data_IF_845235574154
#
_entry.id   IF_845235574154
#
_cell.length_a   1.000
_cell.length_b   1.000
_cell.length_c   1.000
_cell.angle_alpha   90.00
_cell.angle_beta   90.00
_cell.angle_gamma   90.00
#
_symmetry.space_group_name_H-M   'P 1'
#
loop_
_entity.id
_entity.type
_entity.pdbx_description
1 polymer ?
#
# COMPACT_ATOMS: atom_id res chain seq x y z
N UNK A 1 5.14 9.29 26.94
CA UNK A 1 6.79 8.67 26.71
C UNK A 1 6.89 9.14 25.55
N UNK A 2 8.45 9.67 25.70
CA UNK A 2 9.42 9.79 24.33
C UNK A 2 8.96 8.26 23.09
N UNK A 3 8.38 8.78 21.74
CA UNK A 3 8.44 8.14 21.03
C UNK A 3 9.77 8.54 19.85
N UNK A 4 10.40 7.93 19.36
CA UNK A 4 11.02 7.83 18.12
C UNK A 4 10.56 6.89 16.77
N UNK A 5 9.79 7.12 16.02
CA UNK A 5 9.14 7.12 14.77
C UNK A 5 10.48 7.04 13.58
N UNK A 6 10.51 6.12 12.83
CA UNK A 6 11.86 5.80 11.98
C UNK A 6 11.03 5.81 10.12
N UNK A 7 10.95 6.81 9.83
CA UNK A 7 10.66 7.01 8.54
C UNK A 7 9.29 8.38 8.64
N UNK A 8 9.17 8.84 7.58
CA UNK A 8 7.76 9.50 7.47
C UNK A 8 6.85 9.11 6.00
N UNK A 9 6.78 8.08 5.59
CA UNK A 9 5.75 7.18 4.82
C UNK A 9 4.48 7.41 5.61
N UNK A 10 3.41 7.31 4.53
CA UNK A 10 1.57 7.31 4.96
C UNK A 10 1.83 6.62 6.31
N UNK A 11 2.34 5.19 6.68
CA UNK A 11 2.27 4.79 8.22
C UNK A 11 2.68 4.94 9.28
N UNK A 12 4.32 6.01 8.95
CA UNK A 12 5.20 6.42 9.88
C UNK A 12 4.61 7.61 10.55
N UNK A 13 3.71 8.46 8.99
CA UNK A 13 3.05 9.72 9.48
C UNK A 13 1.72 9.59 10.52
N UNK A 14 0.82 8.40 9.91
CA UNK A 14 -0.28 7.98 11.04
C UNK A 14 0.07 7.81 12.29
N UNK A 15 1.17 6.65 12.39
CA UNK A 15 1.28 6.47 13.63
C UNK A 15 1.98 7.53 14.75
N UNK A 16 2.55 8.58 14.11
CA UNK A 16 3.15 9.62 14.54
C UNK A 16 1.92 10.97 15.17
N UNK A 17 1.25 10.89 14.03
CA UNK A 17 0.01 11.58 14.44
C UNK A 17 -1.41 11.30 16.04
N UNK A 18 -1.18 9.29 15.50
CA UNK A 18 -2.04 8.67 16.82
C UNK A 18 -1.50 8.93 18.02
N UNK A 19 -0.22 8.89 18.17
CA UNK A 19 0.95 8.54 19.25
C UNK A 19 0.80 9.98 19.71
N UNK A 20 0.95 11.37 19.28
CA UNK A 20 0.70 12.66 19.50
C UNK A 20 -0.57 12.53 20.29
N UNK A 21 -1.80 12.23 19.79
CA UNK A 21 -2.95 12.35 20.13
C UNK A 21 -3.63 11.48 21.51
N UNK A 22 -2.44 10.49 21.80
CA UNK A 22 -2.15 9.19 22.93
C UNK A 22 -1.44 10.25 23.99
N UNK A 23 -0.94 11.33 24.14
CA UNK A 23 -0.01 12.31 24.88
C UNK A 23 1.33 11.98 24.82
N UNK A 24 1.77 11.29 23.82
CA UNK A 24 3.53 10.98 23.73
C UNK A 24 4.26 12.49 23.15
N UNK A 25 5.29 12.52 23.84
CA UNK A 25 6.24 13.11 23.10
C UNK A 25 6.71 12.25 21.74
N UNK A 26 6.38 12.73 20.81
CA UNK A 26 6.30 12.32 18.70
C UNK A 26 7.79 12.63 18.45
N UNK A 27 8.68 12.04 18.04
CA UNK A 27 9.83 12.67 16.81
C UNK A 27 10.01 11.80 15.32
N UNK A 28 9.86 12.10 14.40
CA UNK A 28 9.98 11.20 12.62
C UNK A 28 11.14 11.66 12.55
N UNK A 29 11.66 10.49 12.11
CA UNK A 29 13.12 10.97 11.54
C UNK A 29 13.00 10.28 10.00
N UNK A 30 13.69 11.12 9.15
CA UNK A 30 13.08 11.12 7.73
C UNK A 30 14.43 11.28 7.11
N UNK A 31 14.64 10.66 6.15
CA UNK A 31 16.02 10.79 5.05
C UNK A 31 15.92 12.12 3.79
N UNK A 32 14.60 11.70 3.40
CA UNK A 32 14.15 12.80 2.45
C UNK A 32 13.53 14.71 3.21
N UNK A 33 13.66 15.46 2.47
CA UNK A 33 13.08 17.14 2.67
C UNK A 33 12.05 16.97 2.97
N UNK A 34 11.23 15.91 3.01
CA UNK A 34 9.83 15.82 3.55
C UNK A 34 8.80 14.55 3.48
N UNK A 35 8.20 14.65 4.17
CA UNK A 35 7.05 13.57 4.34
C UNK A 35 6.34 12.93 3.04
N UNK A 36 6.51 11.49 2.64
CA UNK A 36 5.79 10.96 1.68
C UNK A 36 6.45 10.94 0.10
N UNK A 37 8.38 11.47 0.19
CA UNK A 37 8.52 11.77 -0.77
C UNK A 37 9.37 9.78 -1.10
N UNK A 38 8.64 9.07 -1.09
CA UNK A 38 8.94 7.80 -1.62
C UNK A 38 8.04 7.06 -1.54
N UNK A 39 7.57 5.69 -1.54
CA UNK A 39 6.47 4.59 -1.69
C UNK A 39 5.05 5.23 -1.56
N UNK A 40 5.22 6.34 -0.62
CA UNK A 40 3.55 7.01 -0.21
C UNK A 40 3.75 8.25 -1.59
N UNK A 41 4.30 8.39 -2.64
CA UNK A 41 4.10 9.20 -3.48
C UNK A 41 3.62 9.61 -4.33
N UNK A 42 3.28 8.55 -5.26
CA UNK A 42 2.47 8.19 -6.70
C UNK A 42 2.08 6.72 -6.07
N UNK A 43 1.61 6.51 -5.32
CA UNK A 43 0.99 5.21 -5.38
C UNK A 43 -0.42 5.22 -6.06
N UNK A 44 -1.43 4.29 -6.52
CA UNK A 44 -2.51 3.82 -7.28
C UNK A 44 -3.48 5.05 -6.51
N UNK A 45 -3.63 5.55 -5.65
CA UNK A 45 -4.46 6.48 -4.54
C UNK A 45 -5.53 6.02 -3.86
N UNK A 46 -5.86 3.96 -3.86
CA UNK A 46 -6.45 3.57 -3.95
C UNK A 46 -6.54 3.28 -2.27
N UNK A 47 -7.80 3.32 -1.25
CA UNK A 47 -8.33 3.06 -0.07
C UNK A 47 -9.09 2.27 -0.27
N UNK A 48 -8.93 0.87 -0.27
CA UNK A 48 -9.80 -0.58 -0.97
C UNK A 48 -9.85 -1.63 0.27
N UNK A 49 -10.29 -1.69 1.07
CA UNK A 49 -10.59 -2.71 2.25
C UNK A 49 -11.28 -3.58 1.61
N UNK A 50 -12.22 -3.47 0.77
CA UNK A 50 -13.08 -4.81 0.02
C UNK A 50 -12.31 -5.52 -1.09
N UNK A 51 -10.99 -5.44 -1.57
CA UNK A 51 -10.12 -5.78 -2.42
C UNK A 51 -9.15 -6.17 -1.47
N UNK A 52 -8.91 -6.32 -0.19
CA UNK A 52 -7.74 -6.63 0.47
C UNK A 52 -7.20 -8.24 0.69
N UNK A 53 -6.58 -8.43 -0.48
CA UNK A 53 -6.08 -9.77 -0.47
C UNK A 53 -4.41 -9.81 -0.63
N UNK A 54 -4.47 -11.34 -0.22
CA UNK A 54 -2.69 -11.41 -0.12
C UNK A 54 -2.55 -11.66 -1.82
N UNK A 55 -1.34 -11.40 -2.43
CA UNK A 55 -0.68 -11.88 -3.90
C UNK A 55 -0.54 -13.45 -4.27
N UNK A 56 -0.09 -14.05 -2.45
CA UNK A 56 -0.06 -15.49 -3.13
C UNK A 56 -0.98 -16.44 -2.83
N UNK A 57 -1.42 -16.45 -4.28
CA UNK A 57 -2.85 -17.48 -4.40
C UNK A 57 -2.82 -18.37 -4.68
N UNK A 58 -4.14 -19.26 -5.25
CA UNK A 58 -3.90 -20.17 -5.89
C UNK A 58 -3.82 -20.19 -7.08
N UNK A 59 -3.11 -20.70 -8.17
CA UNK A 59 -3.17 -20.69 -9.37
C UNK A 59 -2.10 -19.47 -9.83
N UNK A 60 -1.51 -18.44 -8.81
CA UNK A 60 -0.86 -17.57 -8.93
C UNK A 60 0.59 -18.30 -9.65
N UNK A 61 1.27 -19.31 -9.52
CA UNK A 61 2.32 -19.18 -10.03
C UNK A 61 2.65 -19.83 -11.28
N UNK A 62 1.40 -20.37 -11.96
CA UNK A 62 1.12 -20.39 -13.58
C UNK A 62 0.72 -19.20 -13.91
N UNK A 63 -0.17 -18.28 -13.97
CA UNK A 63 -0.61 -17.23 -14.03
C UNK A 63 0.63 -16.13 -14.09
N UNK A 64 1.85 -16.33 -13.12
CA UNK A 64 2.91 -15.73 -13.25
C UNK A 64 3.85 -15.97 -14.65
N UNK A 65 3.63 -17.10 -14.93
CA UNK A 65 5.00 -17.50 -16.10
C UNK A 65 3.77 -17.23 -17.35
N UNK A 66 2.77 -16.93 -17.31
CA UNK A 66 1.94 -16.73 -18.53
C UNK A 66 1.91 -14.94 -18.53
N UNK A 67 2.27 -13.86 -17.66
CA UNK A 67 2.34 -12.81 -17.40
C UNK A 67 3.69 -12.05 -17.71
N UNK A 68 4.47 -12.99 -17.93
CA UNK A 68 6.10 -12.45 -18.00
C UNK A 68 6.17 -13.37 -19.50
N UNK A 69 5.26 -13.30 -20.36
CA UNK A 69 5.21 -13.90 -21.99
C UNK A 69 4.56 -13.06 -23.07
N UNK A 70 3.64 -11.77 -21.75
CA UNK A 70 2.59 -10.77 -22.25
C UNK A 70 3.56 -9.80 -22.65
N UNK A 71 3.62 -9.15 -24.14
CA UNK A 71 3.94 -7.95 -24.14
C UNK A 71 4.07 -6.77 -23.70
N UNK A 72 2.73 -6.50 -22.98
CA UNK A 72 2.44 -5.60 -21.67
C UNK A 72 2.58 -6.59 -20.30
N UNK A 73 3.67 -7.25 -19.89
CA UNK A 73 3.60 -7.58 -19.05
C UNK A 73 3.69 -7.09 -17.55
N UNK A 74 2.37 -7.67 -16.23
CA UNK A 74 2.28 -7.22 -15.18
C UNK A 74 3.64 -7.39 -14.20
N UNK A 75 4.27 -8.17 -14.68
CA UNK A 75 5.20 -8.62 -13.93
C UNK A 75 6.63 -9.41 -14.41
N UNK A 76 7.47 -8.79 -14.08
CA UNK A 76 9.08 -8.77 -14.53
C UNK A 76 10.09 -9.00 -13.33
N UNK A 77 10.84 -10.93 -13.62
CA UNK A 77 11.64 -10.92 -12.44
C UNK A 77 13.14 -10.77 -13.31
N UNK A 78 14.12 -9.90 -12.43
CA UNK A 78 15.32 -10.00 -13.10
C UNK A 78 15.83 -11.19 -12.29
N UNK A 79 16.69 -11.93 -13.05
CA UNK A 79 17.70 -12.82 -12.70
C UNK A 79 18.86 -12.59 -11.26
N UNK A 80 18.72 -12.04 -10.44
CA UNK A 80 19.41 -11.00 -9.37
C UNK A 80 20.30 -12.28 -9.04
N UNK A 81 21.68 -12.09 -8.47
CA UNK A 81 22.11 -12.74 -7.34
C UNK A 81 21.78 -12.43 -6.25
N UNK A 82 20.70 -12.41 -5.90
CA UNK A 82 20.24 -11.92 -4.22
C UNK A 82 19.09 -12.78 -3.55
N UNK A 83 20.17 -13.66 -2.61
CA UNK A 83 19.81 -14.46 -1.95
C UNK A 83 18.08 -14.25 -1.41
N UNK A 84 18.09 -12.95 -0.79
CA UNK A 84 17.03 -12.69 -0.01
C UNK A 84 15.57 -12.62 -1.09
N UNK A 85 15.94 -12.43 -2.30
CA UNK A 85 14.66 -12.05 -3.71
C UNK A 85 14.56 -13.91 -3.73
N UNK A 86 15.74 -14.83 -3.80
CA UNK A 86 14.69 -16.24 -4.18
C UNK A 86 14.40 -16.84 -2.19
N UNK A 87 14.78 -16.21 -1.34
CA UNK A 87 14.47 -16.84 -0.21
C UNK A 87 12.50 -16.17 -0.25
N UNK A 88 12.53 -14.99 -0.07
CA UNK A 88 11.40 -14.59 -0.37
C UNK A 88 10.31 -15.03 -1.53
N UNK A 89 11.10 -15.36 -2.43
CA UNK A 89 10.23 -16.05 -3.78
C UNK A 89 9.72 -17.44 -3.35
N UNK A 90 10.84 -18.46 -2.88
CA UNK A 90 10.25 -19.35 -1.94
C UNK A 90 9.30 -19.56 -1.17
N UNK A 91 9.49 -18.87 -0.70
CA UNK A 91 8.23 -18.28 1.14
C UNK A 91 6.88 -18.08 0.06
N UNK A 92 6.75 -16.87 -0.93
CA UNK A 92 5.79 -16.77 -1.67
C UNK A 92 5.12 -18.12 -2.16
N UNK A 93 5.66 -18.80 -2.84
CA UNK A 93 5.38 -19.68 -3.65
C UNK A 93 4.49 -21.19 -2.50
N UNK A 94 5.10 -21.06 -1.51
CA UNK A 94 4.83 -21.69 -0.21
C UNK A 94 3.13 -21.33 0.23
N UNK A 95 2.78 -20.09 0.19
CA UNK A 95 1.76 -19.78 0.64
C UNK A 95 0.72 -19.27 -0.71
N UNK A 96 1.09 -20.01 -1.82
CA UNK A 96 0.46 -19.80 -3.25
C UNK A 96 -0.83 -21.01 -3.11
N UNK A 97 -1.43 -21.74 -1.70
CA UNK A 97 -2.48 -22.64 -1.38
C UNK A 97 -3.69 -22.42 -1.14
N UNK A 98 -4.82 -22.79 -1.03
CA UNK A 98 -6.30 -21.88 -0.73
C UNK A 98 -6.37 -22.34 0.62
N UNK A 99 -5.53 -23.02 1.61
CA UNK A 99 -5.30 -22.50 3.06
C UNK A 99 -4.71 -21.82 3.22
N UNK A 100 -3.34 -20.99 2.82
CA UNK A 100 -2.49 -19.87 3.21
C UNK A 100 -3.29 -18.91 2.85
N UNK A 101 -3.85 -18.95 1.25
CA UNK A 101 -4.70 -17.78 1.04
C UNK A 101 -5.79 -17.01 2.24
N UNK A 102 -6.75 -17.99 2.33
CA UNK A 102 -8.04 -17.81 3.49
C UNK A 102 -7.22 -17.91 4.64
N UNK A 103 -6.31 -17.83 5.43
CA UNK A 103 -5.67 -17.37 6.73
C UNK A 103 -5.14 -15.89 6.60
N UNK A 104 -4.11 -15.48 5.27
CA UNK A 104 -3.56 -14.34 4.94
C UNK A 104 -4.33 -13.36 5.28
N UNK A 105 -6.19 -13.92 4.50
CA UNK A 105 -6.52 -12.82 4.22
C UNK A 105 -7.88 -12.41 5.11
N UNK A 106 -7.89 -13.46 6.19
CA UNK A 106 -8.38 -13.35 7.53
C UNK A 106 -7.86 -12.58 8.29
N UNK A 107 -6.43 -12.21 7.92
CA UNK A 107 -5.57 -11.59 9.03
C UNK A 107 -5.57 -10.02 8.73
N UNK A 108 -5.74 -10.14 6.83
CA UNK A 108 -5.40 -8.33 6.52
C UNK A 108 -6.90 -7.60 6.20
N UNK A 109 -8.29 -8.21 6.15
CA UNK A 109 -9.25 -7.42 5.94
C UNK A 109 -9.62 -7.05 7.35
N UNK A 110 -9.55 -7.41 8.31
CA UNK A 110 -9.79 -7.08 9.56
C UNK A 110 -8.87 -5.37 9.50
N UNK A 111 -7.82 -5.79 9.81
CA UNK A 111 -7.30 -4.50 9.89
C UNK A 111 -7.54 -3.39 8.64
N UNK A 112 -7.67 -3.94 7.96
CA UNK A 112 -8.33 -3.25 6.31
C UNK A 112 -9.30 -2.01 6.97
N UNK A 113 -10.40 -3.39 7.21
CA UNK A 113 -11.66 -2.49 7.51
C UNK A 113 -11.43 -1.41 8.72
N UNK A 114 -11.03 -1.61 9.67
CA UNK A 114 -10.40 -1.20 10.77
C UNK A 114 -10.04 0.44 10.73
N UNK A 115 -9.36 0.07 9.27
CA UNK A 115 -8.43 1.64 8.94
C UNK A 115 -9.18 2.34 8.19
N UNK A 116 -10.14 1.66 7.68
CA UNK A 116 -11.16 2.72 6.58
C UNK A 116 -12.20 3.26 7.71
N UNK A 117 -12.47 2.81 8.67
CA UNK A 117 -13.19 3.44 9.76
C UNK A 117 -12.03 4.48 10.66
N UNK A 118 -11.15 4.14 11.09
CA UNK A 118 -10.43 5.47 11.30
C UNK A 118 -9.65 6.43 10.06
N UNK A 119 -9.75 6.51 9.01
CA UNK A 119 -9.90 7.23 7.91
C UNK A 119 -10.84 8.09 8.07
N UNK A 120 -12.25 7.57 8.13
CA UNK A 120 -13.10 8.35 7.76
C UNK A 120 -13.51 9.41 9.42
N UNK A 121 -13.12 9.11 10.08
CA UNK A 121 -13.32 9.52 11.71
C UNK A 121 -12.27 10.57 11.95
N UNK A 122 -11.01 10.36 11.33
CA UNK A 122 -9.78 11.46 11.19
C UNK A 122 -10.10 12.80 10.08
N UNK A 123 -10.80 12.14 8.92
CA UNK A 123 -11.48 13.06 8.01
C UNK A 123 -12.51 13.74 8.59
N UNK A 124 -13.61 13.08 9.35
CA UNK A 124 -14.85 14.00 9.49
C UNK A 124 -14.20 15.20 10.78
N UNK A 125 -13.49 14.46 12.14
CA UNK A 125 -13.01 15.01 12.62
C UNK A 125 -11.79 16.52 12.56
N UNK A 126 -10.81 16.13 11.52
CA UNK A 126 -9.32 17.10 11.09
C UNK A 126 -9.97 18.45 9.59
N UNK A 127 -10.79 17.60 9.21
CA UNK A 127 -11.77 18.11 7.92
C UNK A 127 -10.49 18.24 6.62
N UNK A 128 -9.24 16.88 6.96
CA UNK A 128 -8.43 16.86 6.30
C UNK A 128 -8.76 16.74 4.36
N UNK A 129 -8.19 17.16 3.75
CA UNK A 129 -8.61 16.87 2.41
C UNK A 129 -7.21 16.37 1.49
N UNK A 130 -7.54 15.33 0.68
CA UNK A 130 -6.50 14.91 -0.39
C UNK A 130 -6.67 14.41 -1.45
N UNK A 131 -7.87 15.00 -2.20
CA UNK A 131 -8.47 14.70 -3.31
C UNK A 131 -9.32 13.33 -3.27
N UNK A 132 -9.75 13.25 -2.07
CA UNK A 132 -10.81 11.91 -1.95
C UNK A 132 -11.97 11.81 -2.46
N UNK A 133 -12.21 10.45 -2.85
CA UNK A 133 -13.40 10.48 -3.82
C UNK A 133 -14.15 8.54 -3.56
N UNK A 134 -15.53 9.28 -2.83
CA UNK A 134 -16.31 7.88 -2.46
C UNK A 134 -17.07 7.17 -3.56
N UNK A 135 -16.26 6.80 -4.15
CA UNK A 135 -17.54 6.53 -5.50
C UNK A 135 -16.76 5.16 -6.31
N UNK A 136 -15.75 4.35 -4.95
CA UNK A 136 -15.71 2.94 -5.06
C UNK A 136 -14.60 2.06 -6.13
N UNK A 137 -14.50 1.38 -6.16
CA UNK A 137 -13.70 0.29 -7.14
C UNK A 137 -14.51 -0.22 -8.07
N UNK A 138 -13.70 -0.10 -9.49
CA UNK A 138 -14.13 -0.64 -10.21
C UNK A 138 -13.28 -2.40 -10.91
N UNK A 139 -13.99 -3.10 -10.65
CA UNK A 139 -12.57 -4.21 -11.45
C UNK A 139 -13.63 -4.60 -12.81
N UNK A 140 -12.77 -4.43 -13.81
CA UNK A 140 -13.07 -4.92 -15.16
C UNK A 140 -12.46 -6.11 -15.76
N UNK A 141 -13.28 -6.82 -16.69
CA UNK A 141 -13.12 -7.70 -17.04
C UNK A 141 -13.09 -8.43 -18.52
N UNK A 142 -11.89 -8.58 -19.67
CA UNK A 142 -12.40 -8.58 -20.74
C UNK A 142 -12.89 -10.27 -21.20
N UNK A 143 -12.85 -11.02 -20.24
CA UNK A 143 -13.11 -11.92 -20.65
C UNK A 143 -14.71 -12.83 -19.49
N UNK A 144 -15.34 -13.53 -19.79
CA UNK A 144 -16.21 -14.45 -18.99
C UNK A 144 -16.10 -15.43 -18.04
N UNK A 145 -14.47 -16.01 -18.41
CA UNK A 145 -13.47 -16.92 -17.29
C UNK A 145 -12.91 -16.35 -15.91
N UNK A 146 -13.12 -14.55 -16.47
CA UNK A 146 -12.27 -13.48 -15.76
C UNK A 146 -13.20 -13.45 -14.55
N UNK A 147 -14.46 -12.84 -15.17
CA UNK A 147 -15.71 -12.72 -14.26
C UNK A 147 -16.13 -13.85 -13.77
N UNK A 148 -16.22 -15.07 -14.16
CA UNK A 148 -16.65 -16.31 -13.54
C UNK A 148 -15.42 -16.77 -12.11
N UNK A 149 -14.39 -16.22 -12.60
CA UNK A 149 -13.64 -16.56 -10.97
C UNK A 149 -13.40 -15.13 -10.15
N UNK A 150 -14.53 -14.49 -10.22
CA UNK A 150 -14.58 -13.80 -9.04
C UNK A 150 -15.58 -14.46 -7.98
N UNK A 151 -16.15 -15.47 -8.45
CA UNK A 151 -16.95 -15.95 -7.52
C UNK A 151 -16.45 -16.33 -6.10
N UNK A 152 -15.14 -17.02 -6.18
CA UNK A 152 -14.94 -17.08 -4.97
C UNK A 152 -14.10 -15.94 -3.65
N UNK A 153 -13.98 -14.60 -4.59
CA UNK A 153 -13.66 -13.38 -3.97
C UNK A 153 -15.27 -12.98 -3.32
N UNK A 154 -16.45 -13.20 -4.19
CA UNK A 154 -17.38 -12.69 -3.60
C UNK A 154 -17.94 -13.11 -2.44
N UNK A 155 -17.39 -14.80 -2.24
CA UNK A 155 -17.96 -15.44 -1.32
C UNK A 155 -17.74 -15.24 -0.07
N UNK A 156 -16.05 -14.36 -0.31
CA UNK A 156 -15.17 -13.97 1.09
C UNK A 156 -15.72 -12.69 1.25
N UNK A 157 -16.07 -11.86 0.40
CA UNK A 157 -16.38 -10.29 0.46
C UNK A 157 -18.08 -10.62 1.49
N UNK A 158 -18.92 -11.63 0.98
CA UNK A 158 -20.12 -11.86 1.90
C UNK A 158 -20.06 -12.59 3.17
N UNK A 159 -18.83 -13.46 3.19
CA UNK A 159 -18.25 -13.77 5.05
C UNK A 159 -17.88 -12.07 5.38
N UNK A 160 -17.68 -11.11 5.02
CA UNK A 160 -16.88 -9.83 5.89
C UNK A 160 -17.87 -8.67 5.57
N UNK A 161 -19.10 -9.09 5.13
CA UNK A 161 -20.28 -8.05 5.21
C UNK A 161 -19.88 -6.95 4.16
N UNK A 162 -18.80 -7.27 3.18
CA UNK A 162 -18.49 -6.13 2.57
C UNK A 162 -19.15 -6.02 0.84
N UNK A 163 -20.03 -4.93 0.74
CA UNK A 163 -20.76 -4.56 -0.34
C UNK A 163 -19.96 -4.95 -1.71
N UNK A 164 -20.91 -5.40 -2.26
CA UNK A 164 -20.37 -5.60 -3.78
C UNK A 164 -21.75 -5.90 -4.70
N UNK A 165 -21.28 -4.93 -6.08
CA UNK A 165 -21.85 -5.32 -7.16
C UNK A 165 -21.82 -6.16 -8.46
N UNK A 166 -22.27 -6.80 -9.27
CA UNK A 166 -21.81 -7.46 -10.12
C UNK A 166 -22.93 -6.74 -11.51
N UNK A 167 -21.82 -6.64 -12.15
CA UNK A 167 -22.28 -5.35 -13.73
C UNK A 167 -21.88 -5.67 -14.59
N UNK A 168 -23.03 -5.42 -15.54
CA UNK A 168 -23.41 -5.88 -16.78
C UNK A 168 -22.60 -4.30 -17.30
N UNK A 169 -22.74 -4.41 -18.88
CA UNK A 169 -21.82 -3.28 -19.68
C UNK A 169 -22.46 -1.67 -19.53
N UNK A 170 -24.02 -2.35 -19.11
CA UNK A 170 -24.89 -0.94 -19.11
C UNK A 170 -24.65 -0.66 -17.48
N UNK A 171 -24.43 -1.34 -16.52
CA UNK A 171 -24.73 -1.25 -15.51
C UNK A 171 -23.45 -1.01 -15.05
N UNK A 172 -21.79 -0.85 -15.62
CA UNK A 172 -20.55 -0.53 -15.54
C UNK A 172 -20.57 1.06 -16.11
N UNK A 173 -21.15 1.37 -17.11
CA UNK A 173 -21.00 2.13 -18.10
C UNK A 173 -21.80 3.40 -17.30
N UNK A 174 -22.68 3.03 -16.42
CA UNK A 174 -23.69 3.90 -15.45
C UNK A 174 -23.21 4.41 -14.30
N UNK A 175 -22.18 3.58 -13.98
CA UNK A 175 -21.21 4.18 -12.48
C UNK A 175 -19.96 4.78 -13.49
N UNK A 176 -19.04 4.45 -14.30
CA UNK A 176 -18.41 4.94 -15.37
C UNK A 176 -18.63 5.56 -16.25
N UNK A 177 -19.18 6.53 -16.92
CA UNK A 177 -19.75 7.20 -18.32
C UNK A 177 -18.27 7.26 -19.17
N UNK A 178 -17.63 7.74 -18.38
CA UNK A 178 -15.98 7.48 -19.54
C UNK A 178 -15.43 5.98 -20.07
N UNK A 179 -16.07 4.99 -19.69
CA UNK A 179 -16.40 3.98 -20.25
C UNK A 179 -16.74 3.57 -21.56
N UNK A 180 -18.04 4.54 -21.62
CA UNK A 180 -18.71 3.77 -23.04
C UNK A 180 -18.30 4.01 -24.38
N UNK A 181 -17.53 4.77 -24.47
CA UNK A 181 -16.93 4.16 -25.86
C UNK A 181 -15.57 3.31 -26.08
N UNK A 182 -15.43 2.25 -24.89
CA UNK A 182 -15.00 1.23 -24.89
C UNK A 182 -15.32 -0.13 -24.01
N UNK A 183 -16.41 0.03 -23.98
CA UNK A 183 -17.45 -0.71 -23.26
C UNK A 183 -17.16 -2.25 -23.53
N UNK A 184 -17.25 -2.34 -25.18
CA UNK A 184 -17.39 -3.60 -26.09
C UNK A 184 -16.21 -4.49 -25.99
N UNK A 185 -14.93 -4.15 -24.84
CA UNK A 185 -13.72 -4.39 -24.99
C UNK A 185 -13.97 -5.38 -23.46
N UNK A 186 -15.28 -5.40 -22.60
CA UNK A 186 -15.44 -6.10 -21.42
C UNK A 186 -16.64 -6.99 -21.69
N UNK A 187 -16.82 -7.95 -20.46
CA UNK A 187 -18.09 -8.57 -20.58
C UNK A 187 -18.72 -8.41 -19.18
N UNK A 188 -17.91 -7.57 -18.25
CA UNK A 188 -18.52 -7.09 -17.20
C UNK A 188 -17.69 -6.69 -15.88
N UNK A 189 -18.18 -6.48 -14.79
CA UNK A 189 -17.53 -5.82 -13.82
C UNK A 189 -17.63 -6.44 -12.55
N UNK A 190 -17.38 -6.16 -11.51
CA UNK A 190 -17.01 -6.53 -10.00
C UNK A 190 -17.01 -4.93 -9.23
N UNK A 191 -17.78 -4.08 -8.58
CA UNK A 191 -17.98 -3.24 -8.40
C UNK A 191 -17.77 -2.55 -6.80
N UNK A 192 -17.30 -2.44 -6.07
CA UNK A 192 -16.58 -2.50 -4.92
C UNK A 192 -17.35 -0.71 -3.80
N UNK A 193 -18.50 -0.63 -3.94
CA UNK A 193 -18.94 0.51 -3.33
C UNK A 193 -18.95 1.33 -2.35
N UNK A 194 -17.65 0.98 -0.97
CA UNK A 194 -17.97 0.72 0.10
C UNK A 194 -16.50 1.34 -0.02
N UNK A 195 -15.51 1.15 -1.51
CA UNK A 195 -14.15 1.90 -1.27
C UNK A 195 -14.19 3.28 -1.96
N UNK A 196 -12.68 3.47 -1.26
CA UNK A 196 -12.56 5.25 -1.83
C UNK A 196 -11.15 5.74 -2.31
N UNK A 197 -10.78 6.74 -3.14
CA UNK A 197 -9.64 7.09 -3.15
C UNK A 197 -9.20 8.15 -2.98
N UNK A 198 -7.97 8.37 -2.94
CA UNK A 198 -7.43 9.29 -2.38
C UNK A 198 -5.82 9.81 -2.98
N UNK A 199 -5.18 10.93 -2.95
CA UNK A 199 -3.89 11.36 -2.91
C UNK A 199 -3.37 11.01 -1.83
N UNK A 200 -2.33 9.79 -1.51
CA UNK A 200 -1.78 9.61 -0.42
C UNK A 200 -0.33 10.19 -0.37
N UNK A 201 0.16 11.08 -1.03
CA UNK A 201 1.36 12.26 -0.99
C UNK A 201 0.09 13.14 -0.09
N UNK A 202 -0.83 13.60 -1.10
CA UNK A 202 -1.11 15.30 -0.32
C UNK A 202 -1.68 14.34 1.41
N UNK A 203 -2.28 13.75 1.71
CA UNK A 203 -2.77 12.98 2.60
C UNK A 203 -1.72 13.45 3.77
N UNK A 204 -0.82 12.26 3.44
CA UNK A 204 0.49 11.99 3.95
C UNK A 204 1.45 13.76 4.69
N UNK A 205 1.59 14.09 3.55
CA UNK A 205 1.72 15.80 4.39
C UNK A 205 0.94 16.41 4.39
N UNK A 206 -0.38 16.41 4.56
CA UNK A 206 -1.05 17.18 5.41
C UNK A 206 -1.15 16.79 6.80
N UNK A 207 -1.44 15.62 6.79
CA UNK A 207 -1.25 14.54 8.02
C UNK A 207 -0.27 15.38 8.55
N UNK A 208 1.37 14.93 8.54
CA UNK A 208 1.90 15.61 9.03
C UNK A 208 2.58 16.94 9.67
N UNK A 209 1.85 17.99 8.33
CA UNK A 209 1.67 19.50 8.67
C UNK A 209 0.64 19.34 10.45
N UNK A 210 -0.44 19.03 10.62
CA UNK A 210 -1.43 18.87 11.55
C UNK A 210 -0.97 18.13 12.52
N UNK A 211 0.21 17.08 12.85
CA UNK A 211 0.91 16.21 13.88
C UNK A 211 1.71 17.57 14.16
N UNK A 212 2.80 17.66 13.08
CA UNK A 212 3.52 19.01 13.37
C UNK A 212 3.24 20.25 14.45
N UNK A 213 1.94 20.86 14.28
CA UNK A 213 0.84 21.98 14.43
C UNK A 213 0.93 21.11 16.40
N UNK A 214 0.53 20.14 15.92
CA UNK A 214 0.44 19.69 17.66
C UNK A 214 1.58 19.05 18.40
N UNK A 215 3.13 19.10 18.09
CA UNK A 215 3.84 19.27 18.81
C UNK A 215 4.57 17.84 18.25
N UNK A 216 4.37 17.44 17.37
CA UNK A 216 5.13 16.11 16.88
C UNK A 216 6.19 16.90 15.88
N UNK A 217 7.60 16.67 16.39
CA UNK A 217 8.78 17.07 15.70
C UNK A 217 9.14 16.16 14.51
N UNK A 218 9.47 16.73 13.48
CA UNK A 218 9.96 16.15 11.89
C UNK A 218 11.72 16.46 12.03
N UNK A 219 12.61 15.35 11.61
CA UNK A 219 13.83 15.42 11.42
C UNK A 219 14.13 14.84 9.93
N UNK A 220 13.81 15.71 8.95
CA UNK A 220 13.71 15.54 7.68
C UNK A 220 15.50 15.58 7.32
N UNK A 221 15.79 14.85 6.12
CA UNK A 221 17.00 15.47 5.49
C UNK A 221 18.20 14.52 6.99
N UNK A 222 17.90 13.65 7.41
CA UNK A 222 18.37 12.91 8.61
C UNK A 222 18.77 10.93 8.23
N UNK A 223 19.47 10.77 7.86
CA UNK A 223 19.74 9.38 7.17
C UNK A 223 20.02 8.68 8.58
N UNK A 224 19.28 7.70 8.62
CA UNK A 224 19.25 6.69 10.14
C UNK A 224 20.60 5.69 9.45
N UNK A 225 21.42 5.23 10.53
CA UNK A 225 22.86 4.60 10.54
C UNK A 225 22.26 3.28 11.21
N UNK A 226 21.71 2.64 12.25
CA UNK A 226 21.90 2.04 13.21
C UNK A 226 20.99 2.22 14.24
N UNK A 227 20.81 1.45 15.25
CA UNK A 227 20.58 0.96 16.50
C UNK A 227 20.73 0.55 17.79
N UNK A 228 21.16 1.01 18.45
CA UNK A 228 22.13 0.81 19.83
C UNK A 228 21.17 0.24 20.43
N UNK A 229 21.77 -1.21 20.91
CA UNK A 229 21.22 -1.82 21.75
C UNK A 229 21.67 -2.21 23.59
N UNK A 230 20.82 -2.48 24.62
CA UNK A 230 21.71 -2.87 25.97
C UNK A 230 20.64 -3.93 26.49
N UNK A 231 21.22 -5.13 26.59
CA UNK A 231 20.41 -6.42 26.38
C UNK A 231 18.76 -6.29 25.90
N UNK A 232 17.94 -6.03 25.92
CA UNK A 232 16.85 -6.40 25.04
C UNK A 232 16.25 -5.21 25.14
N UNK A 233 16.78 -3.86 25.21
CA UNK A 233 16.21 -2.59 25.01
C UNK A 233 17.24 -1.88 24.13
N UNK A 234 16.45 -1.34 23.00
CA UNK A 234 16.78 -0.30 22.11
C UNK A 234 17.20 1.32 22.90
N UNK A 235 18.70 1.73 23.13
CA UNK A 235 18.98 2.93 23.83
C UNK A 235 18.96 4.01 22.87
N UNK A 236 19.39 3.70 21.79
CA UNK A 236 19.90 4.73 20.84
C UNK A 236 19.30 4.47 19.47
N UNK A 237 19.22 5.32 19.28
CA UNK A 237 19.06 5.48 17.31
C UNK A 237 19.78 6.66 16.38
N UNK A 238 20.72 6.06 15.89
CA UNK A 238 22.04 6.40 14.91
C UNK A 238 21.87 7.20 14.30
N UNK A 239 21.80 8.47 14.00
CA UNK A 239 21.64 9.47 12.94
C UNK A 239 22.98 9.82 12.40
N UNK A 240 22.45 10.82 10.93
CA UNK A 240 23.63 11.95 10.29
C UNK A 240 23.31 12.80 11.24
N UNK A 241 22.47 13.19 12.20
CA UNK A 241 22.71 14.35 13.36
C UNK A 241 23.18 14.38 14.49
N UNK A 242 23.52 12.96 14.76
CA UNK A 242 23.35 12.61 16.19
C UNK A 242 23.15 11.47 16.63
N UNK A 243 22.81 10.80 17.69
CA UNK A 243 22.09 9.66 18.43
C UNK A 243 21.26 10.61 19.27
N UNK A 244 19.88 9.59 18.43
CA UNK A 244 18.63 10.20 19.87
C UNK A 244 18.60 8.54 20.22
N UNK A 245 17.57 9.67 21.88
CA UNK A 245 17.38 8.72 23.04
C UNK A 245 15.68 8.04 22.94
N UNK A 246 14.81 6.86 23.25
CA UNK A 246 13.53 7.28 23.50
C UNK A 246 13.21 6.00 24.31
N UNK A 247 11.74 6.07 24.65
CA UNK A 247 11.33 5.17 25.84
C UNK A 247 10.92 4.12 24.70
N UNK A 248 10.20 4.46 23.37
CA UNK A 248 10.08 3.37 22.55
C UNK A 248 10.67 3.98 21.14
N UNK A 249 10.78 3.20 20.32
CA UNK A 249 11.04 3.13 19.04
C UNK A 249 9.95 2.43 17.68
N UNK A 250 9.66 2.96 17.49
CA UNK A 250 8.85 3.01 16.14
C UNK A 250 9.83 2.48 14.70
N UNK A 251 9.67 1.28 14.10
CA UNK A 251 9.86 1.18 12.95
C UNK A 251 9.34 1.54 11.89
N UNK A 252 9.27 1.67 10.65
CA UNK A 252 8.16 2.37 9.61
C UNK A 252 8.67 2.60 7.96
N UNK A 253 9.94 2.11 8.02
CA UNK A 253 11.21 2.42 6.91
C UNK A 253 10.67 1.21 5.51
N UNK A 254 9.27 0.85 5.64
CA UNK A 254 9.04 0.25 4.73
C UNK A 254 10.16 -1.12 3.77
N UNK A 255 9.97 -1.07 2.55
CA UNK A 255 10.96 -1.53 2.05
C UNK A 255 12.38 -1.53 2.60
N UNK A 256 13.20 -0.47 3.25
CA UNK A 256 14.43 -0.68 4.10
C UNK A 256 14.70 -1.32 5.29
N UNK A 257 13.28 -1.46 6.11
CA UNK A 257 13.13 -1.91 7.38
C UNK A 257 13.77 -3.60 7.80
N UNK A 258 13.97 -4.68 6.49
CA UNK A 258 15.31 -5.42 6.81
C UNK A 258 16.23 -4.93 6.98
N UNK A 259 17.18 -3.48 6.35
CA UNK A 259 18.17 -3.50 6.55
C UNK A 259 18.86 -3.22 8.11
N UNK A 260 17.75 -2.24 8.61
CA UNK A 260 18.16 -1.72 9.73
C UNK A 260 18.36 -2.68 10.74
N UNK A 261 17.17 -3.86 10.25
CA UNK A 261 16.86 -5.04 11.46
C UNK A 261 18.01 -5.77 11.23
N UNK A 262 18.41 -6.38 10.39
CA UNK A 262 19.40 -7.40 10.04
C UNK A 262 20.89 -7.15 11.27
N UNK A 263 21.56 -6.26 11.53
CA UNK A 263 22.37 -6.12 12.79
C UNK A 263 21.87 -6.55 14.15
N UNK A 264 20.37 -5.96 14.24
CA UNK A 264 20.11 -6.79 15.72
C UNK A 264 19.23 -8.30 15.58
N UNK A 265 20.15 -8.93 14.59
CA UNK A 265 19.82 -9.99 14.70
C UNK A 265 17.95 -10.43 14.32
N UNK A 266 17.34 -9.65 13.73
CA UNK A 266 15.97 -9.38 13.72
C UNK A 266 15.88 -10.03 12.25
N UNK A 267 14.95 -11.18 11.33
CA UNK A 267 15.22 -11.30 10.30
C UNK A 267 13.76 -10.94 9.94
N UNK A 268 12.84 -10.13 8.68
CA UNK A 268 11.82 -9.91 8.36
C UNK A 268 11.97 -10.25 6.83
N UNK A 269 10.79 -11.20 6.06
CA UNK A 269 10.70 -11.21 4.95
C UNK A 269 10.14 -10.56 3.95
N UNK A 270 10.58 -9.06 4.59
CA UNK A 270 9.90 -8.28 3.44
C UNK A 270 11.31 -7.60 2.36
N UNK A 271 10.63 -8.00 0.88
CA UNK A 271 11.12 -7.36 -0.36
C UNK A 271 10.42 -6.38 -1.09
N UNK A 272 11.10 -5.82 -1.57
CA UNK A 272 11.24 -4.38 -2.32
C UNK A 272 10.67 -4.75 -3.78
N UNK A 273 9.12 -4.87 -4.24
CA UNK A 273 8.50 -5.26 -5.30
C UNK A 273 8.09 -3.85 -5.96
N UNK A 274 9.15 -3.39 -6.69
CA UNK A 274 9.10 -2.53 -7.52
C UNK A 274 7.75 -2.01 -8.40
N UNK A 275 6.98 -1.25 -8.01
CA UNK A 275 5.76 -0.70 -9.19
C UNK A 275 6.41 0.21 -9.56
N UNK A 276 5.20 1.28 -11.01
CA UNK A 276 5.87 2.30 -11.17
C UNK A 276 4.09 2.76 -12.01
N UNK A 277 4.39 4.18 -11.76
CA UNK A 277 3.27 4.88 -11.97
C UNK A 277 3.30 5.84 -13.16
N UNK A 278 2.13 6.38 -13.61
CA UNK A 278 2.29 8.15 -14.15
C UNK A 278 1.43 8.60 -13.86
N UNK A 279 0.99 10.25 -13.97
CA UNK A 279 0.25 10.86 -13.45
C UNK A 279 -0.08 11.75 -14.50
N UNK A 280 -1.26 12.13 -14.91
CA UNK A 280 -1.62 12.38 -15.86
C UNK A 280 -2.43 13.98 -15.73
N UNK A 281 -2.62 15.28 -16.60
CA UNK A 281 -3.59 15.78 -16.27
C UNK A 281 -5.06 15.37 -17.10
N UNK A 282 -6.05 16.07 -16.65
CA UNK A 282 -7.42 15.43 -17.43
C UNK A 282 -7.58 16.25 -18.67
N UNK A 283 -7.72 16.11 -19.82
CA UNK A 283 -7.75 16.22 -21.02
C UNK A 283 -9.65 16.82 -21.12
N UNK A 284 -10.25 15.54 -20.66
CA UNK A 284 -11.76 15.41 -21.60
C UNK A 284 -12.05 14.63 -20.61
N UNK A 285 -13.36 15.84 -19.42
CA UNK A 285 -13.88 15.15 -18.38
C UNK A 285 -14.75 14.39 -18.41
N UNK A 286 -15.75 14.11 -19.78
CA UNK A 286 -16.18 13.14 -19.93
C UNK A 286 -15.66 11.90 -20.33
N UNK A 287 -14.63 12.02 -20.55
CA UNK A 287 -13.68 10.62 -20.97
C UNK A 287 -12.73 10.05 -19.79
N UNK A 288 -13.19 10.83 -19.14
CA UNK A 288 -11.80 10.46 -18.08
C UNK A 288 -12.39 9.81 -16.94
N UNK A 289 -12.13 8.99 -15.93
CA UNK A 289 -12.64 8.20 -14.96
C UNK A 289 -13.09 8.81 -13.83
N UNK A 290 -14.42 8.61 -13.07
CA UNK A 290 -15.17 8.86 -11.89
C UNK A 290 -14.19 8.27 -10.70
N UNK A 291 -13.97 7.11 -10.80
CA UNK A 291 -13.61 6.53 -9.67
C UNK A 291 -12.43 5.55 -9.72
N UNK A 292 -11.90 4.65 -9.14
CA UNK A 292 -10.72 3.91 -9.09
C UNK A 292 -11.14 2.59 -9.86
N UNK A 293 -10.63 2.53 -11.56
CA UNK A 293 -10.86 1.55 -12.21
C UNK A 293 -9.54 0.15 -12.00
N UNK A 294 -9.71 -1.10 -11.98
CA UNK A 294 -8.76 -2.15 -11.81
C UNK A 294 -8.74 -2.73 -12.92
N UNK A 295 -8.38 -2.39 -14.22
CA UNK A 295 -7.59 -3.63 -15.15
C UNK A 295 -7.25 -4.99 -14.93
N UNK A 296 -8.27 -5.81 -14.90
CA UNK A 296 -7.35 -7.20 -14.24
C UNK A 296 -7.13 -7.78 -15.32
N UNK A 297 -6.82 -7.70 -16.04
CA UNK A 297 -6.00 -8.46 -17.25
C UNK A 297 -4.38 -8.03 -17.21
N UNK A 298 -4.43 -6.71 -17.08
CA UNK A 298 -3.11 -6.14 -16.73
C UNK A 298 -2.54 -5.74 -15.88
N UNK A 299 -3.60 -5.91 -14.44
CA UNK A 299 -2.98 -5.82 -13.10
C UNK A 299 -3.00 -4.34 -12.83
N UNK A 300 -3.53 -2.95 -13.91
CA UNK A 300 -3.24 -1.69 -13.73
C UNK A 300 -4.61 -1.06 -13.34
N UNK A 301 -3.90 0.09 -12.31
CA UNK A 301 -5.39 1.07 -12.01
C UNK A 301 -5.57 1.77 -12.59
N UNK A 302 -6.33 2.56 -13.19
CA UNK A 302 -6.41 3.75 -12.95
C UNK A 302 -7.53 4.56 -12.47
N UNK A 303 -7.01 6.19 -11.25
CA UNK A 303 -7.83 6.56 -10.85
C UNK A 303 -7.62 7.93 -10.50
N UNK A 304 -8.97 8.62 -10.73
CA UNK A 304 -8.99 10.17 -10.69
C UNK A 304 -8.64 10.46 -9.67
N UNK A 305 -7.24 11.41 -9.21
CA UNK A 305 -7.27 12.54 -8.31
C UNK A 305 -7.54 14.26 -8.79
N UNK A 306 -8.91 14.72 -8.02
CA UNK A 306 -8.94 16.40 -8.38
C UNK A 306 -9.11 16.02 -10.12
N UNK A 307 -8.06 16.53 -10.72
CA UNK A 307 -7.60 17.08 -11.87
C UNK A 307 -6.62 16.32 -12.62
N UNK A 308 -6.62 15.29 -11.90
CA UNK A 308 -5.24 14.32 -12.44
C UNK A 308 -6.18 12.87 -12.68
N UNK A 309 -5.21 11.91 -13.38
CA UNK A 309 -5.61 10.83 -13.68
C UNK A 309 -4.33 10.15 -12.67
N UNK A 310 -4.01 9.18 -11.84
CA UNK A 310 -3.32 8.40 -11.60
C UNK A 310 -2.99 7.03 -12.08
N UNK A 311 -2.32 6.56 -12.55
CA UNK A 311 -2.56 5.12 -13.34
C UNK A 311 -1.01 4.19 -12.47
N UNK A 312 -1.41 2.99 -11.84
CA UNK A 312 -0.66 2.75 -11.09
C UNK A 312 -0.17 1.09 -11.37
N UNK A 313 0.07 0.10 -11.77
CA UNK A 313 0.61 -1.05 -11.54
C UNK A 313 1.63 -1.37 -11.78
N UNK A 314 1.83 -2.99 -12.28
CA UNK A 314 2.85 -3.77 -12.85
C UNK A 314 3.58 -4.36 -11.85
N UNK A 315 4.42 -5.48 -11.67
CA UNK A 315 5.75 -5.72 -10.43
C UNK A 315 6.80 -5.40 -11.34
N UNK A 316 7.88 -5.44 -10.57
CA UNK A 316 9.27 -6.01 -11.06
C UNK A 316 10.11 -6.38 -9.51
N UNK A 317 10.69 -7.38 -9.49
CA UNK A 317 11.99 -7.80 -8.62
C UNK A 317 13.13 -7.32 -9.55
N UNK A 318 13.50 -6.40 -9.05
CA UNK A 318 14.72 -5.95 -9.00
C UNK A 318 15.67 -5.38 -7.90
N UNK A 319 15.55 -5.88 -6.71
CA UNK A 319 15.91 -5.40 -5.67
C UNK A 319 15.42 -3.63 -5.37
N UNK A 320 16.28 -3.01 -5.09
CA UNK A 320 16.31 -1.75 -4.78
C UNK A 320 16.79 -1.04 -5.69
N UNK A 321 16.58 -1.59 -6.61
CA UNK A 321 17.25 -0.70 -8.22
C UNK A 321 15.62 0.55 -8.51
N UNK A 322 15.81 1.61 -8.31
CA UNK A 322 15.04 3.22 -8.50
C UNK A 322 14.95 3.45 -10.07
N UNK A 323 15.69 2.89 -11.20
CA UNK A 323 15.72 2.88 -12.65
C UNK A 323 14.34 3.32 -13.04
N UNK A 324 13.69 3.88 -13.74
CA UNK A 324 12.84 4.42 -14.21
C UNK A 324 13.04 3.62 -15.89
N UNK A 325 11.96 2.22 -16.28
CA UNK A 325 12.40 1.52 -17.46
C UNK A 325 10.88 2.18 -18.22
N UNK A 326 11.75 2.70 -19.72
CA UNK A 326 10.16 3.25 -20.70
C UNK A 326 9.29 2.25 -21.15
N UNK A 327 9.57 0.91 -21.35
CA UNK A 327 8.31 -0.09 -21.60
C UNK A 327 7.80 -0.17 -20.16
N UNK A 328 8.24 0.06 -19.59
CA UNK A 328 6.58 0.51 -17.86
C UNK A 328 5.99 1.78 -18.15
N UNK A 329 6.72 2.66 -18.64
CA UNK A 329 5.81 3.59 -18.79
C UNK A 329 5.00 3.20 -19.84
N UNK A 330 5.56 2.80 -21.52
CA UNK A 330 4.73 2.11 -22.51
C UNK A 330 3.39 1.28 -21.82
N UNK A 331 3.73 0.39 -20.99
CA UNK A 331 2.43 -0.18 -20.46
C UNK A 331 1.32 0.27 -19.64
N UNK A 332 1.85 1.65 -19.61
CA UNK A 332 0.55 2.54 -18.18
C UNK A 332 -0.20 3.32 -19.72
N UNK A 333 0.70 3.69 -20.05
CA UNK A 333 0.33 4.67 -21.08
C UNK A 333 -0.90 3.69 -22.27
N UNK A 334 -0.77 2.82 -22.39
CA UNK A 334 -1.01 1.76 -23.04
C UNK A 334 -3.11 1.44 -22.60
N UNK A 335 -2.43 0.98 -21.33
CA UNK A 335 -3.91 1.06 -20.64
C UNK A 335 -4.73 2.14 -20.46
N UNK A 336 -3.99 3.40 -20.00
CA UNK A 336 -5.24 4.19 -19.73
C UNK A 336 -5.80 4.89 -21.04
N UNK A 337 -5.16 4.78 -22.32
CA UNK A 337 -5.73 5.24 -23.44
C UNK A 337 -6.71 3.61 -24.41
N UNK A 338 -6.21 3.12 -23.25
CA UNK A 338 -7.09 1.85 -24.06
C UNK A 338 -8.14 1.51 -23.25
N UNK A 339 -8.15 2.36 -22.08
CA UNK A 339 -9.60 2.69 -20.92
C UNK A 339 -10.26 3.66 -21.51
N UNK A 340 -9.40 4.95 -21.69
CA UNK A 340 -9.98 6.25 -21.11
C UNK A 340 -9.36 6.93 -23.10
N UNK A 341 -9.67 6.59 -23.97
CA UNK A 341 -9.19 7.43 -25.04
C UNK A 341 -9.23 8.76 -25.11
N UNK A 342 -8.48 9.51 -25.03
CA UNK A 342 -8.36 10.89 -24.94
C UNK A 342 -9.11 11.91 -23.76
N UNK A 343 -9.11 10.79 -22.26
CA UNK A 343 -9.43 11.65 -21.64
C UNK A 343 -8.57 11.92 -20.65
N UNK A 344 -7.10 11.47 -21.05
CA UNK A 344 -6.29 12.18 -19.95
C UNK A 344 -5.08 12.71 -21.08
N UNK A 345 -3.86 13.81 -20.70
CA UNK A 345 -2.90 14.69 -21.56
C UNK A 345 -1.39 13.30 -21.37
N UNK A 346 -1.59 12.29 -22.09
CA UNK A 346 -0.12 11.77 -22.35
C UNK A 346 1.04 12.20 -22.23
N UNK A 347 0.76 13.38 -23.22
CA UNK A 347 2.17 13.70 -23.15
C UNK A 347 2.74 14.98 -22.21
N UNK A 348 2.10 15.35 -21.14
CA UNK A 348 2.05 15.71 -19.89
C UNK A 348 2.26 14.78 -19.23
N UNK A 349 2.76 13.49 -19.56
CA UNK A 349 2.27 12.25 -17.93
C UNK A 349 3.94 12.31 -17.43
N UNK A 350 3.91 12.53 -16.09
CA UNK A 350 5.09 12.46 -15.16
C UNK A 350 5.30 10.91 -14.75
N UNK A 351 6.38 10.26 -14.94
CA UNK A 351 6.93 8.69 -14.68
C UNK A 351 7.96 8.80 -13.43
N UNK A 352 6.71 7.69 -12.77
CA UNK A 352 7.54 7.12 -11.40
C UNK A 352 7.63 6.03 -10.89
N UNK A 353 8.73 5.26 -10.04
CA UNK A 353 8.51 3.89 -9.29
C UNK A 353 8.74 4.45 -7.81
N UNK A 354 8.29 2.96 -7.32
CA UNK A 354 8.28 2.91 -6.13
C UNK A 354 8.21 1.95 -5.65
N UNK A 355 8.88 1.34 -4.47
CA UNK A 355 9.23 -0.17 -3.79
C UNK A 355 7.94 -0.34 -2.75
N UNK A 356 7.27 -1.29 -3.10
CA UNK A 356 6.54 -1.61 -2.25
C UNK A 356 7.15 -2.90 -0.79
N UNK A 357 7.12 -2.83 0.09
CA UNK A 357 7.53 -3.42 0.74
C UNK A 357 6.59 -5.00 1.01
N UNK A 358 7.06 -5.79 0.61
CA UNK A 358 5.94 -7.21 -0.01
C UNK A 358 6.47 -7.91 1.23
N UNK A 359 5.03 -8.82 1.97
CA UNK A 359 5.64 -10.00 2.39
C UNK A 359 5.78 -10.66 1.96
N UNK A 360 5.67 -12.34 1.82
CA UNK A 360 5.61 -13.29 0.93
C UNK A 360 3.99 -13.96 1.34
N UNK A 361 3.55 -13.42 2.74
CA UNK A 361 2.12 -13.74 2.52
C UNK A 361 1.19 -12.58 2.73
N UNK A 362 1.76 -11.82 2.39
CA UNK A 362 0.58 -10.28 1.99
C UNK A 362 0.49 -9.38 3.30
N UNK A 363 0.37 -10.13 4.21
CA UNK A 363 0.57 -10.15 5.88
C UNK A 363 0.93 -8.66 6.43
N UNK A 364 0.79 -7.71 6.52
CA UNK A 364 1.79 -6.77 7.12
C UNK A 364 2.39 -7.06 8.50
N UNK A 365 3.61 -6.42 9.04
CA UNK A 365 4.09 -6.72 10.14
C UNK A 365 3.85 -5.62 11.00
N UNK A 366 3.07 -5.78 12.44
CA UNK A 366 2.58 -4.93 12.78
C UNK A 366 2.62 -5.21 14.45
N UNK A 367 3.29 -4.34 15.44
CA UNK A 367 3.53 -4.87 17.00
C UNK A 367 5.20 -5.00 17.32
N UNK A 368 4.61 -5.64 18.50
CA UNK A 368 6.22 -5.64 19.07
C UNK A 368 7.25 -6.18 18.72
N UNK A 369 8.68 -6.19 19.11
CA UNK A 369 9.52 -7.45 19.24
C UNK A 369 9.89 -7.98 19.66
N UNK A 370 11.02 -8.62 19.84
CA UNK A 370 11.81 -9.34 21.31
C UNK A 370 12.50 -8.33 22.01
N UNK A 371 12.37 -6.93 21.60
CA UNK A 371 13.09 -5.70 22.32
C UNK A 371 12.14 -5.04 22.78
N UNK A 372 12.18 -5.25 24.44
CA UNK A 372 10.70 -4.57 25.02
C UNK A 372 10.74 -3.10 24.50
N UNK A 373 11.12 -2.18 23.88
CA UNK A 373 10.85 -1.06 23.45
C UNK A 373 11.12 -0.61 21.74
N UNK A 374 10.72 -1.78 21.03
CA UNK A 374 10.47 -1.74 19.37
C UNK A 374 9.90 -2.22 18.74
N UNK A 375 8.82 -1.44 18.48
CA UNK A 375 8.11 -1.46 18.09
C UNK A 375 7.91 -1.69 15.85
N UNK A 376 7.34 -2.60 15.52
CA UNK A 376 7.31 -2.74 14.06
C UNK A 376 5.98 -2.41 13.32
N UNK A 377 6.01 -1.67 12.39
CA UNK A 377 4.84 -1.20 11.50
C UNK A 377 5.29 -1.30 10.03
N UNK A 378 5.13 -2.57 8.90
CA UNK A 378 6.10 -2.36 7.94
C UNK A 378 5.38 -3.75 7.33
N UNK A 379 5.50 -3.95 6.12
CA UNK A 379 5.01 -5.33 5.02
C UNK A 379 4.15 -4.88 4.33
N UNK A 380 3.30 -3.42 4.25
CA UNK A 380 1.88 -3.34 4.04
C UNK A 380 1.84 -3.76 2.58
N UNK A 381 3.21 -3.89 1.91
CA UNK A 381 2.77 -4.51 0.28
C UNK A 381 2.03 -3.80 -0.48
N UNK A 382 0.90 -3.53 -1.41
CA UNK A 382 0.23 -2.71 -1.76
C UNK A 382 -0.83 -2.20 -0.78
N UNK A 383 -1.09 -2.00 -0.17
CA UNK A 383 -2.40 -1.76 0.75
C UNK A 383 -1.67 -0.86 1.93
N UNK A 384 -0.48 -0.39 1.88
CA UNK A 384 -0.36 0.12 2.68
C UNK A 384 -1.08 1.57 2.89
N UNK A 385 -1.13 2.47 1.85
CA UNK A 385 -2.39 3.58 1.88
C UNK A 385 -3.90 3.12 2.54
N UNK A 386 -4.25 1.90 2.08
CA UNK A 386 -5.41 1.38 3.26
C UNK A 386 -5.46 1.25 4.17
N UNK A 387 -4.80 0.41 4.85
CA UNK A 387 -3.94 0.30 6.29
C UNK A 387 -3.48 1.50 7.40
N UNK A 388 -2.79 2.36 6.45
CA UNK A 388 -2.07 3.51 7.48
C UNK A 388 -2.84 3.73 8.29
N UNK A 389 -4.39 4.39 8.58
CA UNK A 389 -4.84 4.88 9.31
C UNK A 389 -4.82 3.96 10.86
N UNK A 390 -5.37 2.30 10.38
CA UNK A 390 -5.74 1.52 11.07
C UNK A 390 -4.35 1.10 12.19
N UNK A 391 -3.45 1.05 11.37
CA UNK A 391 -1.89 0.55 11.35
C UNK A 391 -1.38 1.71 12.84
N UNK A 392 -1.41 2.83 12.45
CA UNK A 392 -1.22 3.81 13.33
C UNK A 392 -1.74 4.31 14.94
N UNK A 393 -3.28 3.64 14.46
CA UNK A 393 -4.36 3.71 15.36
C UNK A 393 -4.09 2.60 16.84
N UNK A 394 -3.64 1.13 15.92
CA UNK A 394 -3.26 0.26 16.86
C UNK A 394 -1.44 0.41 17.23
N UNK A 395 -0.64 1.41 16.53
CA UNK A 395 1.03 1.65 17.23
C UNK A 395 0.62 2.42 18.38
N UNK A 396 -0.31 3.19 18.52
CA UNK A 396 -1.00 4.21 19.42
C UNK A 396 -0.99 3.32 20.73
N UNK A 397 -2.38 2.56 20.63
CA UNK A 397 -2.79 1.80 21.72
C UNK A 397 -2.01 1.02 22.02
N UNK A 398 -0.89 0.04 21.23
CA UNK A 398 0.25 -0.66 21.79
C UNK A 398 1.26 0.26 22.64
N UNK A 399 1.78 1.63 22.38
CA UNK A 399 2.90 2.23 23.18
C UNK A 399 1.95 3.15 24.40
N UNK A 400 0.65 3.00 24.23
CA UNK A 400 0.21 3.54 25.76
C UNK A 400 -0.70 2.69 26.41
N UNK A 401 0.16 1.12 26.17
CA UNK A 401 -0.47 -0.24 26.95
C UNK A 401 -2.04 -0.40 26.76
N UNK A 402 -2.65 0.09 25.93
CA UNK A 402 -3.79 -0.67 26.00
C UNK A 402 -4.39 -1.57 24.80
N UNK A 403 -5.17 -2.01 25.04
CA UNK A 403 -5.17 -3.41 24.00
C UNK A 403 -6.46 -2.51 22.40
N UNK A 404 -5.31 -3.09 21.46
CA UNK A 404 -5.79 -2.50 20.25
C UNK A 404 -7.53 -3.38 20.27
N UNK A 405 -8.05 -2.36 19.39
CA UNK A 405 -9.79 -3.03 19.01
C UNK A 405 -9.50 -3.99 17.92
N UNK A 406 -8.51 -3.95 16.52
CA UNK A 406 -8.13 -5.25 16.19
C UNK A 406 -7.02 -6.27 16.81
N UNK A 407 -7.49 -7.62 16.69
CA UNK A 407 -6.58 -8.86 16.86
C UNK A 407 -5.19 -8.35 16.36
N UNK A 408 -4.47 -8.97 16.74
CA UNK A 408 -3.15 -9.27 16.34
C UNK A 408 -2.15 -10.30 15.64
N UNK A 409 -2.95 -11.60 15.93
CA UNK A 409 -3.19 -12.76 16.18
C UNK A 409 -2.51 -12.82 13.96
N UNK A 410 -1.49 -13.59 14.14
CA UNK A 410 -0.40 -13.50 12.54
C UNK A 410 -0.48 -11.45 12.21
N UNK A 411 -0.17 -10.58 13.00
CA UNK A 411 0.32 -9.17 12.28
C UNK A 411 2.20 -9.05 12.93
N UNK A 412 2.01 -9.68 14.08
CA UNK A 412 3.37 -9.58 14.25
C UNK A 412 4.66 -10.52 14.04
N UNK A 413 5.59 -9.94 14.38
CA UNK A 413 7.13 -10.61 13.56
C UNK A 413 7.23 -12.01 13.82
N UNK A 414 6.50 -12.53 14.90
CA UNK A 414 6.32 -14.15 15.61
C UNK A 414 5.90 -15.22 14.64
N UNK A 415 4.71 -14.88 13.12
CA UNK A 415 4.88 -15.51 12.48
C UNK A 415 5.91 -16.20 11.57
N UNK A 416 6.84 -15.37 11.57
CA UNK A 416 8.41 -15.86 10.71
C UNK A 416 9.38 -16.39 11.09
N UNK A 417 9.06 -16.73 12.82
CA UNK A 417 10.06 -17.88 13.47
C UNK A 417 10.06 -18.87 13.61
#
# INVERSE_FOLDING_TARGET
MRVVVLGAGVIGVSAAYYLRRAGHEVEVVERQSAAALETSYANAGEVSPGYAAPWAGPGVPVKAIKWMLMQHSPLVIWPLLDPAMWRWGAMMLANCTAKAYAINKSRMVPIAEYSRDCMKALRAETGIRYDERAQGTLQLFRTQKQLDGTAKDIEVLKQYGVPYEVLDRAGFVAVEPGLASTQQKFVGALRLPGDETGDCHQFTQRLAAMAAEQGVRFRYDTTIHGLDRLGDRIVGVNTTRGTLSADAVLLALGSYSPLLLKPLGLRIPVYPVKGYSITLPIADLTRAPESTIMDETHKVAVTRLGNRIRVGGTAELAGYSMALREPRRETLVHVVTDLFPGGGDVAKAEFWCGLRPMTPDGTPIIGPTRYSNLLLATGHGTLGWTMAAGTGRVIADLVSGKKPEVELDGLTIDRYR
#
